data_IF_264191905867
#
_entry.id   IF_264191905867
#
_cell.length_a   1.000
_cell.length_b   1.000
_cell.length_c   1.000
_cell.angle_alpha   90.00
_cell.angle_beta   90.00
_cell.angle_gamma   90.00
#
_symmetry.space_group_name_H-M   'P 1'
#
loop_
_entity.id
_entity.type
_entity.pdbx_description
1 polymer ?
#
# COMPACT_ATOMS: atom_id res chain seq x y z
N UNK A 1 -28.78 12.69 -19.99
CA UNK A 1 -27.35 12.25 -20.77
C UNK A 1 -26.23 11.21 -19.35
N UNK A 2 -26.46 10.06 -19.80
CA UNK A 2 -25.69 9.22 -19.20
C UNK A 2 -23.93 9.95 -19.81
N UNK A 3 -23.35 9.89 -18.52
CA UNK A 3 -21.96 10.07 -18.66
C UNK A 3 -21.28 9.14 -19.09
N UNK A 4 -20.59 8.75 -20.50
CA UNK A 4 -19.63 7.42 -20.42
C UNK A 4 -18.95 7.49 -19.55
N UNK A 5 -18.67 6.16 -18.97
CA UNK A 5 -17.74 5.31 -17.61
C UNK A 5 -16.41 5.51 -18.57
N UNK A 6 -15.37 6.17 -17.86
CA UNK A 6 -14.35 6.16 -18.63
C UNK A 6 -13.89 5.35 -18.25
N UNK A 7 -13.11 4.06 -18.85
CA UNK A 7 -12.60 2.89 -18.86
C UNK A 7 -10.93 3.28 -18.00
N UNK A 8 -10.38 3.51 -17.13
CA UNK A 8 -8.87 3.51 -17.13
C UNK A 8 -8.69 2.09 -16.87
N UNK A 9 -8.05 1.56 -17.75
CA UNK A 9 -7.81 0.16 -17.49
C UNK A 9 -6.23 -0.39 -16.40
N UNK A 10 -5.37 1.27 -15.98
CA UNK A 10 -4.87 0.63 -15.25
C UNK A 10 -5.05 0.82 -14.10
N UNK A 11 -6.67 1.49 -13.83
CA UNK A 11 -7.06 1.56 -12.27
C UNK A 11 -7.73 0.04 -12.15
N UNK A 12 -8.03 -0.53 -13.53
CA UNK A 12 -8.98 -1.53 -13.76
C UNK A 12 -7.85 -3.05 -13.13
N UNK A 13 -6.38 -2.67 -14.10
CA UNK A 13 -5.51 -3.37 -13.39
C UNK A 13 -4.57 -3.34 -12.07
N UNK A 14 -4.66 -2.03 -11.47
CA UNK A 14 -4.54 -2.14 -10.43
C UNK A 14 -5.65 -2.55 -9.17
N UNK A 15 -6.53 -2.39 -9.04
CA UNK A 15 -7.33 -3.12 -9.07
C UNK A 15 -7.65 -4.69 -8.65
N UNK A 16 -7.18 -5.07 -10.06
CA UNK A 16 -6.98 -6.60 -9.85
C UNK A 16 -5.44 -7.26 -9.65
N UNK A 17 -4.42 -6.62 -9.57
CA UNK A 17 -3.44 -6.53 -8.69
C UNK A 17 -3.85 -6.54 -7.13
N UNK A 18 -4.12 -5.78 -6.60
CA UNK A 18 -4.80 -5.31 -5.16
C UNK A 18 -5.27 -6.87 -4.69
N UNK A 19 -6.38 -7.13 -5.24
CA UNK A 19 -7.44 -8.39 -5.21
C UNK A 19 -6.36 -9.57 -5.07
N UNK A 20 -5.74 -9.03 -6.26
CA UNK A 20 -4.57 -10.74 -6.17
C UNK A 20 -3.59 -11.02 -5.04
N UNK A 21 -2.89 -9.81 -4.75
CA UNK A 21 -2.42 -9.43 -3.82
C UNK A 21 -2.81 -9.94 -2.28
N UNK A 22 -4.39 -9.15 -2.19
CA UNK A 22 -4.84 -9.61 -0.95
C UNK A 22 -5.26 -11.55 -0.96
N UNK A 23 -5.43 -11.58 -2.15
CA UNK A 23 -5.71 -13.64 -2.31
C UNK A 23 -3.77 -14.00 -2.00
N UNK A 24 -3.20 -13.73 -2.49
CA UNK A 24 -2.25 -13.98 -2.04
C UNK A 24 -1.23 -13.58 -0.92
N UNK A 25 -1.96 -13.10 0.53
CA UNK A 25 -1.04 -13.01 1.81
C UNK A 25 -1.23 -14.10 2.30
N UNK A 26 -1.37 -15.12 2.05
CA UNK A 26 -0.80 -16.65 3.03
C UNK A 26 0.56 -16.68 2.13
N UNK A 27 1.03 -15.94 0.97
CA UNK A 27 2.56 -16.74 0.39
C UNK A 27 3.51 -15.75 0.81
N UNK A 28 2.78 -14.06 1.44
CA UNK A 28 3.62 -13.14 1.55
C UNK A 28 3.96 -12.64 3.22
N UNK A 29 4.95 -12.66 3.56
CA UNK A 29 4.88 -12.26 5.30
C UNK A 29 4.19 -10.89 5.50
N UNK A 30 3.09 -10.93 6.05
CA UNK A 30 2.31 -9.40 6.47
C UNK A 30 3.35 -8.45 7.14
N UNK A 31 4.62 -8.58 7.87
CA UNK A 31 5.38 -7.46 8.05
C UNK A 31 5.75 -6.73 6.30
N UNK A 32 5.83 -7.52 5.40
CA UNK A 32 6.53 -7.32 4.47
C UNK A 32 5.37 -6.37 3.58
N UNK A 33 4.15 -7.04 3.21
CA UNK A 33 3.09 -6.79 3.02
C UNK A 33 2.94 -5.34 3.27
N UNK A 34 3.23 -4.98 4.79
CA UNK A 34 2.91 -3.29 5.22
C UNK A 34 3.95 -3.05 5.09
N UNK A 35 4.67 -3.15 4.61
CA UNK A 35 5.54 -2.30 4.65
C UNK A 35 6.10 -1.85 2.95
N UNK A 36 5.69 -2.65 2.11
CA UNK A 36 5.28 -1.72 0.82
C UNK A 36 3.71 -1.21 0.11
N UNK A 37 3.02 -1.46 1.59
CA UNK A 37 1.70 -0.90 1.29
C UNK A 37 1.96 0.79 1.88
N UNK A 38 2.47 0.43 2.73
CA UNK A 38 3.19 2.06 3.70
C UNK A 38 4.05 3.12 2.81
N UNK A 39 4.66 2.41 2.07
CA UNK A 39 5.22 2.71 0.85
C UNK A 39 4.92 3.56 -0.43
N UNK A 40 3.92 2.59 -0.93
CA UNK A 40 2.95 3.24 -2.22
C UNK A 40 1.89 4.04 -1.58
N UNK A 41 1.33 4.29 -0.42
CA UNK A 41 0.26 5.07 0.12
C UNK A 41 1.14 6.66 -0.10
N UNK A 42 2.87 6.67 0.51
CA UNK A 42 3.49 7.74 0.41
C UNK A 42 3.93 8.42 -0.91
N UNK A 43 4.08 7.41 -1.85
CA UNK A 43 4.15 7.39 -3.45
C UNK A 43 3.31 7.82 -4.08
N UNK A 44 1.75 7.38 -3.75
CA UNK A 44 0.22 7.67 -4.41
C UNK A 44 0.19 9.28 -4.19
N UNK A 45 0.19 9.19 -2.64
CA UNK A 45 -0.16 10.75 -1.77
C UNK A 45 0.49 11.84 -2.60
N UNK A 46 2.17 12.02 -2.59
CA UNK A 46 2.66 13.00 -3.54
C UNK A 46 2.63 12.56 -4.67
N UNK A 47 2.35 12.09 -5.78
CA UNK A 47 1.89 12.38 -6.70
C UNK A 47 0.59 12.95 -6.80
N UNK A 48 -1.00 12.56 -6.02
CA UNK A 48 -1.73 13.17 -6.05
C UNK A 48 -1.88 14.84 -5.24
N UNK A 49 -1.04 15.13 -4.66
CA UNK A 49 -1.04 16.50 -3.70
C UNK A 49 -0.22 17.48 -4.60
N UNK A 50 0.79 16.95 -5.55
CA UNK A 50 0.99 17.30 -6.83
C UNK A 50 0.52 18.25 -7.70
N UNK A 51 -0.58 17.30 -7.66
CA UNK A 51 -1.97 17.84 -8.84
C UNK A 51 -3.03 18.72 -8.28
N UNK A 52 -3.27 18.36 -7.27
CA UNK A 52 -3.81 20.01 -6.47
C UNK A 52 -3.72 21.57 -6.32
N UNK A 53 -4.37 22.23 -6.68
CA UNK A 53 -4.55 23.43 -6.71
C UNK A 53 -4.44 24.16 -5.70
N UNK A 54 -4.88 23.22 -4.52
CA UNK A 54 -5.16 24.17 -2.95
C UNK A 54 -4.19 23.59 -2.31
N UNK A 55 -3.42 24.39 -1.77
CA UNK A 55 -2.55 24.32 -0.44
C UNK A 55 -3.05 23.59 0.67
N UNK A 56 -3.63 23.96 1.15
CA UNK A 56 -4.85 23.42 2.61
C UNK A 56 -4.92 21.98 2.03
N UNK A 57 -5.39 22.00 1.15
CA UNK A 57 -5.71 20.73 1.01
C UNK A 57 -4.97 19.22 0.12
N UNK A 58 -3.36 20.03 0.14
CA UNK A 58 -2.50 19.54 -0.05
C UNK A 58 -2.19 19.08 1.42
N UNK A 59 -2.03 19.86 2.30
CA UNK A 59 -1.76 19.55 3.82
C UNK A 59 -2.62 18.53 4.35
N UNK A 60 -3.82 18.40 4.20
CA UNK A 60 -4.51 18.02 4.89
C UNK A 60 -4.54 16.25 4.09
N UNK A 61 -4.29 16.29 3.03
CA UNK A 61 -4.06 14.83 2.01
C UNK A 61 -2.67 14.07 2.55
N UNK A 62 -2.08 15.30 2.86
CA UNK A 62 -0.45 14.57 3.32
C UNK A 62 -0.05 14.28 4.87
N UNK A 63 -1.09 14.87 5.77
CA UNK A 63 -1.26 14.93 7.16
C UNK A 63 -1.60 13.19 7.14
N UNK A 64 -2.54 12.95 6.15
CA UNK A 64 -3.20 11.91 6.07
C UNK A 64 -2.71 10.56 6.17
N UNK A 65 -2.19 11.11 5.06
CA UNK A 65 -1.36 9.55 4.21
C UNK A 65 -0.11 9.70 5.55
N UNK A 66 0.72 10.14 6.29
CA UNK A 66 1.94 10.51 7.06
C UNK A 66 1.12 9.87 7.94
N UNK A 67 -0.18 9.61 8.73
CA UNK A 67 -0.74 9.57 9.77
C UNK A 67 -0.77 7.41 9.41
N UNK A 68 -1.29 7.45 8.30
CA UNK A 68 -1.64 5.58 8.11
C UNK A 68 -0.27 5.19 8.01
N UNK A 69 0.79 5.92 7.16
CA UNK A 69 2.10 4.98 7.13
C UNK A 69 2.77 5.06 7.94
N UNK A 70 2.15 5.49 9.40
CA UNK A 70 3.07 5.37 10.65
C UNK A 70 2.08 4.52 11.06
N UNK A 71 0.65 4.48 10.97
CA UNK A 71 0.47 2.83 11.64
C UNK A 71 0.43 2.06 10.61
N UNK A 72 0.75 1.43 9.52
CA UNK A 72 0.82 0.51 9.22
C UNK A 72 2.84 0.11 9.33
N UNK A 73 3.59 1.25 10.04
CA UNK A 73 4.88 1.43 10.36
C UNK A 73 4.54 0.44 11.52
N UNK A 74 4.02 1.01 12.29
CA UNK A 74 3.99 0.47 14.00
C UNK A 74 3.73 -0.69 13.79
N UNK A 75 2.48 -1.13 13.13
CA UNK A 75 1.94 -2.78 12.86
C UNK A 75 2.36 -3.61 12.15
N UNK A 76 3.38 -3.11 11.44
CA UNK A 76 4.47 -4.00 10.99
C UNK A 76 5.64 -3.99 12.00
N UNK A 77 5.57 -3.45 13.04
CA UNK A 77 7.03 -3.63 13.73
C UNK A 77 6.77 -4.45 14.88
N UNK A 78 5.27 -4.68 15.15
CA UNK A 78 4.69 -5.29 16.54
C UNK A 78 4.45 -6.58 16.01
N UNK A 79 4.37 -6.98 14.64
CA UNK A 79 4.67 -8.16 13.77
C UNK A 79 5.56 -9.03 14.24
N UNK A 80 5.36 -10.27 14.88
CA UNK A 80 7.17 -11.08 15.64
C UNK A 80 7.36 -11.20 14.19
N UNK A 81 8.98 -11.31 13.99
CA UNK A 81 9.66 -11.70 12.94
C UNK A 81 9.04 -13.27 11.90
N UNK A 82 9.02 -13.15 10.65
CA UNK A 82 9.00 -14.24 10.02
C UNK A 82 9.64 -15.42 10.49
N UNK A 83 8.90 -16.76 10.26
CA UNK A 83 10.20 -17.81 10.83
C UNK A 83 11.12 -18.04 9.97
N UNK A 84 12.14 -18.05 10.41
CA UNK A 84 13.51 -18.09 9.93
C UNK A 84 13.49 -19.72 9.51
N UNK A 85 12.41 -20.08 8.42
CA UNK A 85 13.08 -21.56 7.83
C UNK A 85 15.00 -21.68 7.62
N UNK A 86 15.20 -21.98 8.73
CA UNK A 86 17.03 -22.34 8.80
C UNK A 86 16.70 -23.78 7.46
N UNK A 87 17.59 -23.95 7.07
CA UNK A 87 17.76 -25.17 6.24
C UNK A 87 18.16 -25.91 7.28
N UNK A 88 17.62 -27.50 7.55
CA UNK A 88 17.84 -27.93 8.35
C UNK A 88 19.59 -28.50 8.28
N UNK A 89 20.22 -28.96 8.88
CA UNK A 89 21.82 -29.91 8.34
C UNK A 89 21.79 -30.87 7.43
N UNK A 90 22.48 -30.58 6.32
CA UNK A 90 22.29 -31.83 5.37
C UNK A 90 22.70 -33.16 5.96
N UNK A 91 21.73 -34.45 5.86
CA UNK A 91 21.65 -35.49 6.55
C UNK A 91 23.26 -36.51 5.55
#
# INVERSE_FOLDING_TARGET
METPKAEYPELDQLADAITTLAGARHRIPLTQLLRETALNVLILSRIATNRLPDKLRKDDVEAAADHLVTQLRHAAWELPPPPTELPGPPQ
#
